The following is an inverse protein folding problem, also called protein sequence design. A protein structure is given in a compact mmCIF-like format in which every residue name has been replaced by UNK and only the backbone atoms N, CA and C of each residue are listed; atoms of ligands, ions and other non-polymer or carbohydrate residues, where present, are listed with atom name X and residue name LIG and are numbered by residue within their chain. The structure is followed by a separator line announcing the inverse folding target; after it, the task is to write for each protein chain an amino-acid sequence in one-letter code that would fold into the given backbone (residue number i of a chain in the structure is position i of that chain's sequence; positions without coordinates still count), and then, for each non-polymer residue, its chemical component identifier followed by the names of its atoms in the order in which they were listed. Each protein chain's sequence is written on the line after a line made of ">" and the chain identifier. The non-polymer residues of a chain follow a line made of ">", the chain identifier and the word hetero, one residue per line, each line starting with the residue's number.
data_IF_266177848536
#
_entry.id   IF_266177848536
#
_cell.length_a   1.000
_cell.length_b   1.000
_cell.length_c   1.000
_cell.angle_alpha   90.00
_cell.angle_beta   90.00
_cell.angle_gamma   90.00
#
_symmetry.space_group_name_H-M   'P 1'
#
loop_
_entity.id
_entity.type
_entity.pdbx_description
1 polymer ?
#
# COMPACT_ATOMS: atom_id res chain seq x y z
N UNK A 1 5.23 54.97 -11.19
CA UNK A 1 4.45 54.54 -10.72
C UNK A 1 3.59 53.08 -11.38
N UNK A 2 4.20 51.97 -11.29
CA UNK A 2 3.70 50.86 -12.63
C UNK A 2 2.67 50.09 -11.48
N UNK A 3 1.12 50.18 -11.66
CA UNK A 3 0.42 49.28 -10.99
C UNK A 3 0.10 48.11 -11.63
N UNK A 4 0.53 47.11 -10.64
CA UNK A 4 0.37 45.72 -10.83
C UNK A 4 -0.92 45.15 -10.45
N UNK A 5 -1.77 45.16 -11.56
CA UNK A 5 -3.04 44.76 -11.34
C UNK A 5 -2.78 43.08 -11.49
N UNK A 6 -3.15 42.59 -9.97
CA UNK A 6 -3.19 41.39 -9.67
C UNK A 6 -4.55 41.01 -9.66
N UNK A 7 -4.77 40.23 -11.16
CA UNK A 7 -6.27 39.30 -11.22
C UNK A 7 -5.76 38.10 -10.38
N UNK A 8 -6.44 38.09 -9.52
CA UNK A 8 -6.40 36.87 -8.04
C UNK A 8 -6.81 35.60 -9.36
N UNK A 9 -6.72 35.24 -9.62
CA UNK A 9 -7.56 33.59 -10.30
C UNK A 9 -8.06 33.29 -9.17
N UNK A 10 -9.85 33.30 -8.83
CA UNK A 10 -10.19 32.89 -8.13
C UNK A 10 -10.72 31.37 -8.43
N UNK A 11 -9.88 30.49 -8.76
CA UNK A 11 -9.91 29.08 -8.98
C UNK A 11 -10.28 28.77 -7.69
N UNK A 12 -11.29 28.54 -7.30
CA UNK A 12 -11.51 27.67 -6.12
C UNK A 12 -11.16 25.82 -6.50
N UNK A 13 -9.73 26.07 -6.30
CA UNK A 13 -9.41 24.52 -5.62
C UNK A 13 -10.24 24.21 -4.76
N UNK A 14 -11.01 23.19 -5.26
CA UNK A 14 -11.66 21.74 -4.32
C UNK A 14 -10.90 20.80 -3.91
N UNK A 15 -10.43 21.26 -2.79
CA UNK A 15 -9.44 20.44 -2.08
C UNK A 15 -10.40 18.83 -1.19
N UNK A 16 -11.29 19.06 -1.37
CA UNK A 16 -12.64 17.82 -0.99
C UNK A 16 -12.33 16.78 -1.27
N UNK A 17 -12.92 15.59 -1.10
CA UNK A 17 -12.74 14.48 -2.02
C UNK A 17 -14.12 14.15 -2.74
N UNK A 18 -14.08 13.36 -3.85
CA UNK A 18 -14.78 13.76 -4.55
C UNK A 18 -16.60 12.56 -3.73
N UNK A 19 -17.30 12.74 -4.09
CA UNK A 19 -18.38 11.83 -3.63
C UNK A 19 -17.84 10.21 -3.72
N UNK A 20 -17.45 9.55 -4.54
CA UNK A 20 -17.07 8.36 -4.93
C UNK A 20 -16.20 8.37 -3.82
N UNK A 21 -15.26 9.58 -3.68
CA UNK A 21 -13.56 8.72 -2.19
C UNK A 21 -14.64 9.21 -0.96
N UNK A 22 -15.89 9.79 -0.77
CA UNK A 22 -16.30 10.03 0.52
C UNK A 22 -17.24 8.56 0.33
N UNK A 23 -18.14 8.33 -0.34
CA UNK A 23 -18.73 7.21 -0.23
C UNK A 23 -17.17 5.56 -0.24
N UNK A 24 -15.95 5.81 -0.98
CA UNK A 24 -15.32 4.71 -0.34
C UNK A 24 -14.86 4.44 1.05
N UNK A 25 -14.78 5.62 1.57
CA UNK A 25 -14.71 6.27 2.83
C UNK A 25 -15.44 5.76 4.07
N UNK A 26 -16.30 5.97 3.70
CA UNK A 26 -17.76 5.66 4.74
C UNK A 26 -17.90 3.97 4.61
N UNK A 27 -17.37 3.49 3.39
CA UNK A 27 -17.73 1.81 3.47
C UNK A 27 -16.29 1.24 4.14
N UNK A 28 -15.58 1.68 3.70
CA UNK A 28 -13.94 1.28 4.69
C UNK A 28 -13.90 1.48 6.20
N UNK A 29 -14.57 2.57 6.54
CA UNK A 29 -14.78 2.90 7.57
C UNK A 29 -16.34 1.44 8.65
N UNK A 30 -16.98 1.20 8.10
CA UNK A 30 -18.25 0.76 8.17
C UNK A 30 -17.73 -0.87 8.47
N UNK A 31 -17.02 -1.14 7.51
CA UNK A 31 -16.16 -2.19 7.28
C UNK A 31 -14.92 -2.25 8.52
N UNK A 32 -13.88 -1.87 8.65
CA UNK A 32 -12.85 -1.62 9.33
C UNK A 32 -13.89 -1.49 10.92
N UNK A 33 -14.98 -1.00 11.32
CA UNK A 33 -15.91 -0.79 12.62
C UNK A 33 -16.41 -2.18 13.14
N UNK A 34 -16.70 -3.04 12.50
CA UNK A 34 -17.35 -4.52 12.22
C UNK A 34 -16.45 -5.55 12.28
N UNK A 35 -15.33 -5.51 11.15
CA UNK A 35 -14.22 -6.85 11.46
C UNK A 35 -13.03 -6.16 11.93
N UNK A 36 -12.67 -5.24 11.68
CA UNK A 36 -11.34 -4.29 12.85
C UNK A 36 -11.21 -4.21 13.58
N UNK A 37 -10.61 -3.63 14.03
CA UNK A 37 -10.39 -2.92 15.65
C UNK A 37 -9.06 -3.27 16.19
N UNK A 38 -9.27 -2.51 18.09
CA UNK A 38 -8.08 -2.60 18.42
C UNK A 38 -8.15 -4.21 19.23
N UNK A 39 -9.15 -4.90 19.05
CA UNK A 39 -9.39 -6.21 19.70
C UNK A 39 -8.85 -7.19 19.12
N UNK A 40 -8.66 -7.62 17.64
CA UNK A 40 -7.65 -8.00 16.48
C UNK A 40 -6.20 -7.88 16.55
N UNK A 41 -6.19 -6.36 16.80
CA UNK A 41 -4.78 -6.20 16.86
C UNK A 41 -3.47 -6.59 17.86
N UNK A 42 -4.64 -6.36 19.27
CA UNK A 42 -4.97 -7.15 20.42
C UNK A 42 -4.30 -8.64 20.65
N UNK A 43 -5.37 -9.25 20.21
CA UNK A 43 -5.14 -11.06 19.47
C UNK A 43 -3.80 -11.28 19.28
N UNK A 44 -3.89 -10.93 17.69
CA UNK A 44 -2.51 -10.56 16.51
C UNK A 44 -1.27 -10.94 18.03
N UNK A 45 -1.40 -9.78 18.81
CA UNK A 45 -0.23 -9.17 19.44
C UNK A 45 0.18 -9.95 20.40
N UNK A 46 -0.68 -10.58 21.91
CA UNK A 46 -0.97 -11.13 22.45
C UNK A 46 -1.13 -12.95 22.27
N UNK A 47 -1.15 -13.64 20.88
CA UNK A 47 -0.89 -14.82 20.44
C UNK A 47 0.38 -14.67 19.95
N UNK A 48 0.98 -13.75 19.45
CA UNK A 48 1.94 -13.73 18.54
C UNK A 48 1.56 -14.49 17.08
N UNK A 49 0.85 -14.21 16.57
CA UNK A 49 0.37 -14.06 15.25
C UNK A 49 1.19 -13.18 14.20
N UNK A 50 1.13 -14.13 13.08
CA UNK A 50 1.87 -13.51 12.03
C UNK A 50 0.97 -12.44 11.56
N UNK A 51 -0.38 -11.84 11.91
CA UNK A 51 -1.54 -11.26 11.58
C UNK A 51 -2.45 -11.30 11.43
N UNK A 52 -3.71 -10.71 11.00
CA UNK A 52 -4.71 -11.42 11.21
C UNK A 52 -5.66 -11.82 9.33
N UNK A 53 -5.54 -13.10 9.54
CA UNK A 53 -5.87 -13.63 7.93
C UNK A 53 -7.04 -13.42 7.42
N UNK A 54 -7.72 -13.65 8.47
CA UNK A 54 -9.23 -13.79 8.22
C UNK A 54 -9.75 -11.73 7.46
N UNK A 55 -9.50 -11.08 8.00
CA UNK A 55 -9.53 -9.56 8.08
C UNK A 55 -8.64 -9.80 6.72
N UNK A 56 -7.92 -10.36 6.33
CA UNK A 56 -6.46 -10.01 5.02
C UNK A 56 -7.73 -10.64 3.83
N UNK A 57 -8.43 -11.70 4.36
CA UNK A 57 -9.03 -12.58 3.72
C UNK A 57 -10.44 -11.79 2.90
N UNK A 58 -10.38 -10.72 3.56
CA UNK A 58 -11.68 -10.28 3.70
C UNK A 58 -11.52 -8.78 2.72
N UNK A 59 -10.26 -8.63 3.04
CA UNK A 59 -10.07 -7.10 2.18
C UNK A 59 -9.76 -7.40 0.57
N UNK A 60 -9.04 -8.77 0.35
CA UNK A 60 -9.06 -9.61 -0.90
C UNK A 60 -10.36 -9.56 -1.60
N UNK A 61 -10.86 -10.08 -0.80
CA UNK A 61 -12.52 -10.18 -1.28
C UNK A 61 -13.19 -8.90 -1.80
N UNK A 62 -12.88 -7.98 -0.99
CA UNK A 62 -13.49 -6.31 -1.58
C UNK A 62 -12.04 -5.46 -2.73
N UNK A 63 -11.53 -6.32 -3.00
CA UNK A 63 -10.44 -6.34 -3.98
C UNK A 63 -9.91 -4.83 -3.75
N UNK A 64 -9.49 -5.12 -2.43
CA UNK A 64 -8.71 -3.34 -1.79
C UNK A 64 -6.84 -3.35 -1.95
N UNK A 65 -6.84 -5.26 -2.42
CA UNK A 65 -5.55 -5.57 -2.35
C UNK A 65 -4.96 -5.08 -4.06
N UNK A 66 -6.03 -4.75 -5.20
CA UNK A 66 -5.68 -4.34 -6.37
C UNK A 66 -6.24 -2.98 -6.72
N UNK A 67 -6.25 -1.97 -5.67
CA UNK A 67 -6.90 -0.62 -5.68
C UNK A 67 -5.81 0.03 -6.56
N UNK A 68 -4.47 -0.04 -6.55
CA UNK A 68 -3.73 0.62 -7.78
C UNK A 68 -3.20 -0.04 -9.00
N UNK A 69 -3.63 -1.24 -8.93
CA UNK A 69 -3.10 -2.30 -9.94
C UNK A 69 -3.87 -1.75 -11.19
N UNK A 70 -3.58 -1.63 -12.19
CA UNK A 70 -4.56 -1.38 -13.57
C UNK A 70 -5.36 -2.78 -13.69
N UNK A 71 -6.26 -2.52 -14.83
CA UNK A 71 -7.50 -2.99 -14.98
C UNK A 71 -6.74 -4.25 -15.79
N UNK A 72 -5.93 -4.25 -16.50
CA UNK A 72 -5.15 -4.49 -17.49
C UNK A 72 -4.41 -5.74 -16.72
N UNK A 73 -4.20 -5.73 -15.51
CA UNK A 73 -3.52 -6.96 -14.71
C UNK A 73 -4.43 -7.19 -13.49
N UNK A 74 -5.73 -7.44 -13.98
CA UNK A 74 -7.40 -7.39 -12.80
C UNK A 74 -7.54 -6.57 -11.90
N UNK A 75 -6.30 -5.49 -11.53
CA UNK A 75 -6.56 -4.51 -10.49
C UNK A 75 -8.08 -3.87 -10.83
N UNK A 76 -8.29 -2.59 -9.58
CA UNK A 76 -9.01 -1.83 -10.42
C UNK A 76 -8.92 -0.13 -10.53
N UNK A 77 -7.54 0.02 -11.19
CA UNK A 77 -7.11 0.71 -11.83
C UNK A 77 -7.24 2.74 -11.29
N UNK A 78 -7.70 2.28 -9.55
CA UNK A 78 -8.09 3.93 -9.10
C UNK A 78 -6.70 4.50 -8.77
N UNK A 79 -6.75 5.62 -8.21
CA UNK A 79 -5.55 6.65 -7.57
C UNK A 79 -5.54 6.33 -6.91
N UNK A 80 -4.11 7.63 -6.04
CA UNK A 80 -3.37 7.54 -5.24
C UNK A 80 -4.07 7.87 -4.01
N UNK A 81 -5.19 8.77 -4.35
CA UNK A 81 -6.12 9.49 -3.43
C UNK A 81 -6.89 7.84 -2.58
N UNK A 82 -7.61 7.34 -3.41
CA UNK A 82 -8.38 6.09 -3.18
C UNK A 82 -7.83 4.98 -2.28
N UNK A 83 -6.19 4.89 -2.50
CA UNK A 83 -5.56 4.46 -1.99
C UNK A 83 -5.38 4.76 -0.10
N UNK A 84 -5.10 6.18 -0.30
CA UNK A 84 -4.91 6.87 0.80
C UNK A 84 -6.50 6.69 1.51
N UNK A 85 -7.64 6.87 1.06
CA UNK A 85 -8.62 6.58 2.06
C UNK A 85 -8.94 5.29 2.90
N UNK A 86 -8.34 4.30 1.75
CA UNK A 86 -8.32 3.05 2.68
C UNK A 86 -6.93 2.44 3.97
N UNK A 87 -6.06 3.50 3.38
CA UNK A 87 -4.95 3.69 4.65
C UNK A 87 -5.42 4.43 5.61
N UNK A 88 -5.89 5.41 6.19
CA UNK A 88 -6.57 6.17 6.98
C UNK A 88 -7.39 5.15 7.72
N UNK A 89 -8.64 4.43 7.38
CA UNK A 89 -9.41 3.54 8.13
C UNK A 89 -8.46 2.32 8.48
N UNK A 90 -7.43 1.86 7.93
CA UNK A 90 -6.54 0.69 8.57
C UNK A 90 -5.48 1.43 9.29
N UNK A 91 -5.33 2.35 9.34
CA UNK A 91 -4.45 3.34 10.27
C UNK A 91 -5.64 2.94 11.85
N UNK A 92 -6.74 3.96 11.48
CA UNK A 92 -7.69 4.16 12.63
C UNK A 92 -7.99 3.01 13.38
N UNK A 93 -8.09 1.55 12.59
CA UNK A 93 -8.55 0.55 12.98
C UNK A 93 -7.36 -0.47 13.46
N UNK A 94 -6.22 0.53 13.64
CA UNK A 94 -5.20 -0.66 13.92
C UNK A 94 -4.86 -2.21 13.27
N UNK A 95 -5.42 -2.32 11.86
CA UNK A 95 -5.73 -3.30 11.34
C UNK A 95 -4.35 -4.04 11.27
N UNK A 96 -4.42 -5.52 11.47
CA UNK A 96 -2.95 -6.32 12.24
C UNK A 96 -3.29 -6.81 10.46
N UNK A 97 -2.45 -6.22 9.49
CA UNK A 97 -2.73 -7.06 8.10
C UNK A 97 -1.53 -6.42 7.32
N UNK A 98 -0.61 -7.15 6.01
CA UNK A 98 0.33 -6.91 5.51
C UNK A 98 0.02 -5.85 4.28
N UNK A 99 -0.63 -4.84 4.63
CA UNK A 99 -1.43 -4.27 3.65
C UNK A 99 -0.03 -3.14 3.22
N UNK A 100 0.63 -2.45 4.07
CA UNK A 100 1.43 -1.59 3.87
C UNK A 100 2.57 -2.34 2.90
N UNK A 101 3.24 -3.06 3.35
CA UNK A 101 4.27 -3.75 3.26
C UNK A 101 3.92 -4.30 1.30
N UNK A 102 2.47 -4.88 1.48
CA UNK A 102 2.55 -5.46 -0.05
C UNK A 102 1.65 -4.71 -0.86
N UNK A 103 0.71 -3.83 -0.59
CA UNK A 103 -0.08 -2.61 -1.67
C UNK A 103 0.81 -1.61 -1.84
N UNK A 104 1.41 -1.13 -0.34
CA UNK A 104 1.66 0.64 -0.64
C UNK A 104 3.05 0.34 -1.09
N UNK A 105 4.16 -0.36 -0.96
CA UNK A 105 5.45 -0.47 -1.81
C UNK A 105 5.49 -1.80 -2.39
N UNK A 106 5.46 -2.86 -2.17
CA UNK A 106 5.47 -3.43 -3.75
C UNK A 106 5.12 -3.72 -4.41
N UNK A 107 3.70 -3.55 -4.20
CA UNK A 107 2.65 -3.33 -5.81
C UNK A 107 2.81 -2.19 -6.53
N UNK A 108 3.55 -1.18 -5.92
CA UNK A 108 3.39 0.11 -6.28
C UNK A 108 5.20 -0.06 -7.02
N UNK A 109 6.20 -0.65 -6.48
CA UNK A 109 7.06 -1.18 -7.08
C UNK A 109 7.19 -1.71 -8.40
N UNK A 110 6.80 -2.50 -8.16
CA UNK A 110 6.54 -3.76 -9.32
C UNK A 110 5.60 -2.84 -10.73
N UNK A 111 4.22 -2.53 -10.30
CA UNK A 111 3.58 -1.02 -11.47
C UNK A 111 4.60 -0.20 -11.81
N UNK A 112 5.54 0.49 -11.24
CA UNK A 112 6.54 1.34 -11.77
C UNK A 112 7.70 1.51 -12.26
N UNK A 113 8.16 -0.42 -11.72
CA UNK A 113 9.84 -0.49 -12.13
C UNK A 113 10.22 -2.05 -12.79
N UNK A 114 8.75 -2.93 -12.71
CA UNK A 114 9.24 -4.12 -13.07
C UNK A 114 8.73 -4.06 -14.91
N UNK A 115 9.32 -4.90 -15.61
CA UNK A 115 9.36 -5.10 -16.42
C UNK A 115 7.77 -5.40 -16.90
N UNK A 116 6.91 -5.83 -18.01
CA UNK A 116 6.18 -6.50 -18.85
C UNK A 116 5.26 -7.78 -17.97
N UNK A 117 6.98 -8.65 -18.04
CA UNK A 117 6.55 -10.14 -18.33
C UNK A 117 6.54 -9.96 -16.29
N UNK A 118 7.31 -9.74 -15.33
CA UNK A 118 6.97 -9.54 -14.26
C UNK A 118 5.59 -9.12 -13.76
N UNK A 119 5.31 -7.86 -14.08
CA UNK A 119 3.89 -7.02 -13.76
C UNK A 119 2.93 -8.18 -13.82
N UNK A 120 2.81 -8.78 -15.10
CA UNK A 120 2.03 -9.96 -15.51
C UNK A 120 1.86 -11.29 -14.90
N UNK A 121 3.13 -11.80 -14.08
CA UNK A 121 2.97 -12.72 -13.53
C UNK A 121 2.46 -12.43 -11.91
N UNK A 122 3.35 -10.99 -11.56
CA UNK A 122 2.87 -11.33 -9.94
C UNK A 122 1.50 -10.22 -9.93
N UNK A 123 1.57 -9.13 -10.71
CA UNK A 123 0.27 -8.16 -10.43
C UNK A 123 -1.25 -9.08 -10.38
N UNK A 124 -1.40 -10.05 -10.85
CA UNK A 124 -3.30 -10.90 -10.52
C UNK A 124 -2.88 -11.96 -9.70
N UNK A 125 -1.54 -12.00 -9.03
CA UNK A 125 -1.28 -13.07 -7.70
C UNK A 125 -1.41 -12.08 -6.17
N UNK A 126 -0.94 -10.90 -6.45
CA UNK A 126 -1.17 -9.68 -5.47
C UNK A 126 -2.47 -9.21 -5.34
N UNK A 127 -3.11 -8.67 -6.50
CA UNK A 127 -4.70 -8.80 -6.64
C UNK A 127 -5.61 -9.84 -5.65
N UNK A 128 -5.08 -11.19 -5.98
CA UNK A 128 -5.91 -12.37 -5.74
C UNK A 128 -5.77 -12.60 -4.16
N UNK A 129 -4.56 -12.05 -3.97
CA UNK A 129 -4.09 -12.43 -2.48
C UNK A 129 -3.20 -14.40 -2.38
N UNK A 130 -2.86 -14.20 -3.81
CA UNK A 130 -1.64 -15.72 -4.12
C UNK A 130 -0.56 -15.52 -3.56
N UNK A 131 0.06 -14.07 -3.69
CA UNK A 131 1.09 -13.70 -3.33
C UNK A 131 0.88 -12.34 -1.89
N UNK A 132 1.91 -12.41 -1.20
CA UNK A 132 2.23 -11.19 0.20
C UNK A 132 3.65 -10.80 -0.89
N UNK A 133 3.36 -9.27 -1.13
CA UNK A 133 4.88 -8.61 -1.51
C UNK A 133 5.62 -8.03 -0.09
N UNK A 134 6.91 -7.95 0.07
CA UNK A 134 7.18 -7.09 1.16
C UNK A 134 8.73 -6.35 0.31
N UNK A 135 9.48 -5.48 1.33
CA UNK A 135 10.54 -4.97 1.04
C UNK A 135 11.57 -4.96 1.90
N UNK A 136 12.82 -4.94 1.89
CA UNK A 136 14.49 -4.71 2.49
C UNK A 136 15.16 -3.09 1.82
N UNK A 137 15.35 -2.59 2.62
CA UNK A 137 16.06 -1.36 2.69
C UNK A 137 17.41 -1.45 3.06
N UNK A 138 17.09 -1.58 4.38
CA UNK A 138 18.01 -1.09 5.45
C UNK A 138 19.04 -2.60 5.16
N UNK A 139 20.72 -2.18 5.80
CA UNK A 139 21.18 -3.15 5.45
C UNK A 139 21.90 -2.99 7.11
N UNK A 140 21.78 -2.16 7.75
CA UNK A 140 22.46 -1.72 8.95
C UNK A 140 21.54 -0.54 9.72
N UNK A 141 22.19 -0.19 10.97
CA UNK A 141 21.43 0.90 11.78
C UNK A 141 21.30 1.87 11.01
N UNK A 142 22.08 2.40 9.85
CA UNK A 142 22.43 3.77 9.43
C UNK A 142 21.06 4.06 8.05
N UNK A 143 20.74 5.15 7.83
CA UNK A 143 20.05 5.22 7.34
C UNK A 143 20.46 4.56 5.58
N UNK A 144 19.51 4.05 4.82
CA UNK A 144 19.88 3.56 3.52
C UNK A 144 20.11 4.31 2.41
N UNK A 145 21.45 4.13 1.51
CA UNK A 145 21.67 5.23 0.80
C UNK A 145 22.74 4.47 -0.46
N UNK A 146 22.57 4.98 -1.64
CA UNK A 146 23.67 4.45 -2.31
C UNK A 146 24.64 3.91 -2.43
N UNK A 147 25.21 4.70 -1.36
CA UNK A 147 27.04 4.44 -1.26
C UNK A 147 27.33 3.64 -0.06
N UNK A 148 25.91 3.32 0.85
CA UNK A 148 26.25 2.38 1.92
C UNK A 148 25.13 1.07 1.63
N UNK A 149 24.80 0.77 0.37
CA UNK A 149 24.29 -0.30 0.50
C UNK A 149 25.18 -1.34 -0.19
N UNK A 150 25.51 -2.54 0.45
CA UNK A 150 26.55 -3.92 0.21
C UNK A 150 25.79 -5.12 -0.36
N UNK A 151 24.21 -5.52 -0.47
CA UNK A 151 23.59 -6.30 -1.26
C UNK A 151 23.89 -6.34 -3.17
N UNK A 152 24.40 -7.15 -3.30
CA UNK A 152 24.96 -7.57 -4.53
C UNK A 152 24.10 -8.47 -5.52
N UNK A 153 24.49 -8.36 -7.22
CA UNK A 153 24.00 -9.36 -7.29
C UNK A 153 25.27 -9.81 -8.42
N UNK A 154 25.27 -11.29 -8.40
CA UNK A 154 26.61 -11.54 -9.05
C UNK A 154 26.14 -13.40 -9.87
N UNK A 155 26.10 -13.11 -10.72
CA UNK A 155 26.24 -14.78 -11.41
C UNK A 155 24.30 -15.12 -11.10
N UNK A 156 23.36 -14.18 -11.77
CA UNK A 156 22.13 -14.27 -11.17
C UNK A 156 21.52 -14.36 -9.58
N UNK A 157 22.65 -14.47 -9.08
CA UNK A 157 22.15 -14.56 -6.98
C UNK A 157 22.44 -13.48 -6.19
N UNK A 158 21.96 -13.06 -6.05
CA UNK A 158 21.61 -12.19 -4.91
C UNK A 158 22.43 -12.11 -3.66
N UNK A 159 23.73 -11.62 -3.40
CA UNK A 159 24.22 -11.44 -1.92
C UNK A 159 24.06 -10.45 -0.66
N UNK A 160 24.00 -10.50 0.82
CA UNK A 160 23.78 -9.79 1.18
C UNK A 160 23.08 -10.18 2.05
N UNK A 161 22.41 -9.06 3.27
CA UNK A 161 21.85 -9.28 4.24
C UNK A 161 21.19 -8.22 4.51
N UNK A 162 19.70 -7.85 4.34
CA UNK A 162 18.50 -7.36 4.61
C UNK A 162 18.34 -7.25 6.08
N UNK A 163 17.49 -5.96 7.03
CA UNK A 163 17.36 -5.71 8.38
C UNK A 163 16.27 -5.32 8.30
N UNK A 164 15.38 -5.38 9.20
CA UNK A 164 13.74 -4.66 9.34
C UNK A 164 13.06 -5.08 8.17
N UNK A 165 12.95 -6.10 7.62
CA UNK A 165 11.88 -6.37 6.44
C UNK A 165 10.37 -6.50 7.24
N UNK A 166 9.48 -5.70 7.07
CA UNK A 166 8.36 -5.90 7.55
C UNK A 166 7.82 -6.98 6.85
N UNK A 167 6.59 -7.59 7.77
CA UNK A 167 5.51 -8.57 7.38
C UNK A 167 6.31 -10.03 7.17
#
# INVERSE_FOLDING_TARGET
>A
MISFNLKLYNNNMNLDFSDDQKFLQDEAKKFFDKEGGLSNARKVMDNSLEGDKDLWKKIIELGWTGIRVPEAYEGLGLGHLELCVIAEELGRSLAPVPFSSSVYFFTEAIIKFGSEEIKSDLLPKLVSGEAIGTYGIAEDMHPATESNLTVSVTSEKINGIKIAVPD
#
